data_IF_304138711689
#
_entry.id   IF_304138711689
#
_cell.length_a   1.000
_cell.length_b   1.000
_cell.length_c   1.000
_cell.angle_alpha   90.00
_cell.angle_beta   90.00
_cell.angle_gamma   90.00
#
_symmetry.space_group_name_H-M   'P 1'
#
loop_
_entity.id
_entity.type
_entity.pdbx_description
1 polymer ?
#
# COMPACT_ATOMS: atom_id res chain seq x y z
N UNK A 1 17.31 30.05 -34.67
CA UNK A 1 16.10 30.71 -34.97
C UNK A 1 15.72 28.77 -35.76
N UNK A 2 14.67 28.30 -34.98
CA UNK A 2 14.70 26.84 -35.88
C UNK A 2 12.98 26.61 -35.01
N UNK A 3 11.74 26.88 -35.56
CA UNK A 3 10.17 26.51 -35.05
C UNK A 3 9.67 24.63 -35.42
N UNK A 4 9.72 24.60 -34.77
CA UNK A 4 8.85 22.69 -34.82
C UNK A 4 7.20 23.48 -34.19
N UNK A 5 6.43 23.33 -35.45
CA UNK A 5 5.18 23.31 -34.89
C UNK A 5 4.56 21.51 -35.25
N UNK A 6 3.80 21.41 -34.42
CA UNK A 6 3.37 19.83 -34.58
C UNK A 6 2.54 19.40 -34.17
N UNK A 7 1.26 19.68 -34.55
CA UNK A 7 -0.26 19.07 -34.44
C UNK A 7 -0.43 18.44 -33.29
N UNK A 8 -2.05 18.87 -32.21
CA UNK A 8 -3.00 18.40 -31.68
C UNK A 8 -3.31 17.74 -32.31
N UNK A 9 -3.81 16.05 -31.87
CA UNK A 9 -4.89 15.36 -32.58
C UNK A 9 -5.31 14.96 -30.96
N UNK A 10 -6.95 15.48 -30.98
CA UNK A 10 -7.30 14.97 -29.66
C UNK A 10 -8.35 13.81 -30.17
N UNK A 11 -8.67 13.01 -29.44
CA UNK A 11 -9.32 11.82 -29.31
C UNK A 11 -10.60 12.15 -28.05
N UNK A 12 -11.33 12.59 -28.64
CA UNK A 12 -12.67 12.36 -27.32
C UNK A 12 -13.23 11.01 -27.62
N UNK A 13 -13.15 10.00 -26.55
CA UNK A 13 -14.46 8.78 -26.23
C UNK A 13 -15.11 9.17 -25.26
N UNK A 14 -16.66 8.34 -25.27
CA UNK A 14 -17.50 8.54 -24.54
C UNK A 14 -17.64 8.07 -23.27
N UNK A 15 -18.02 8.07 -22.18
CA UNK A 15 -18.39 7.58 -21.15
C UNK A 15 -19.64 6.50 -21.08
N UNK A 16 -19.26 5.14 -20.53
CA UNK A 16 -20.66 4.35 -20.59
C UNK A 16 -20.60 4.60 -18.77
N UNK A 17 -22.00 4.34 -18.41
CA UNK A 17 -22.20 4.36 -16.84
C UNK A 17 -23.33 2.75 -16.48
N UNK A 18 -23.41 2.45 -15.48
CA UNK A 18 -24.21 1.34 -14.92
C UNK A 18 -24.40 0.34 -15.23
N UNK A 19 -23.82 -0.97 -13.68
CA UNK A 19 -24.77 -2.37 -14.09
C UNK A 19 -24.60 -2.22 -12.59
N UNK A 20 -25.14 -2.41 -11.80
CA UNK A 20 -25.14 -2.75 -10.16
C UNK A 20 -26.55 -4.29 -10.45
N UNK A 21 -25.35 -4.96 -10.09
CA UNK A 21 -26.89 -6.04 -9.59
C UNK A 21 -26.21 -6.69 -8.54
N UNK A 22 -27.05 -7.04 -7.19
CA UNK A 22 -27.42 -7.33 -5.74
C UNK A 22 -27.47 -9.02 -5.97
N UNK A 23 -26.59 -9.63 -5.61
CA UNK A 23 -27.03 -11.13 -5.21
C UNK A 23 -26.55 -11.39 -4.09
N UNK A 24 -27.72 -11.31 -3.49
CA UNK A 24 -28.03 -12.51 -2.50
C UNK A 24 -29.14 -13.65 -3.30
N UNK A 25 -28.67 -15.01 -2.40
CA UNK A 25 -28.83 -15.88 -2.86
C UNK A 25 -29.28 -16.75 -1.62
N UNK A 26 -30.23 -17.17 -0.71
CA UNK A 26 -30.46 -17.51 0.51
C UNK A 26 -30.57 -19.30 -0.19
N UNK A 27 -30.51 -20.26 0.95
CA UNK A 27 -31.16 -21.49 0.88
C UNK A 27 -31.39 -22.02 2.40
N UNK A 28 -32.63 -21.96 2.46
CA UNK A 28 -32.77 -23.00 3.76
C UNK A 28 -33.23 -24.28 3.63
N UNK A 29 -32.78 -25.11 4.42
CA UNK A 29 -33.29 -26.83 4.33
C UNK A 29 -33.27 -27.07 5.90
N UNK A 30 -34.26 -27.42 6.58
CA UNK A 30 -33.89 -28.34 7.71
C UNK A 30 -34.51 -29.61 7.34
N UNK A 31 -34.27 -30.55 8.64
CA UNK A 31 -34.48 -31.99 9.96
C UNK A 31 -34.35 -32.99 9.22
N UNK A 32 -33.55 -33.68 10.27
CA UNK A 32 -33.48 -34.73 10.71
C UNK A 32 -33.42 -36.07 10.60
N UNK A 33 -32.27 -36.79 10.71
CA UNK A 33 -32.70 -38.24 11.40
C UNK A 33 -31.07 -38.62 12.00
N UNK A 34 -31.45 -38.84 13.29
CA UNK A 34 -30.81 -39.51 14.03
C UNK A 34 -30.65 -40.56 14.76
N UNK A 35 -30.20 -41.65 15.08
CA UNK A 35 -28.70 -42.00 15.74
C UNK A 35 -28.45 -42.88 15.53
N UNK A 36 -26.84 -44.11 15.62
CA UNK A 36 -26.09 -44.88 16.28
C UNK A 36 -25.30 -44.19 17.07
N UNK A 37 -24.34 -44.93 17.86
CA UNK A 37 -23.53 -44.99 19.03
C UNK A 37 -22.01 -45.62 18.20
N UNK A 38 -21.12 -44.84 17.83
CA UNK A 38 -20.10 -45.96 18.70
C UNK A 38 -18.80 -44.63 18.83
N UNK A 39 -18.18 -44.97 19.92
CA UNK A 39 -16.69 -44.21 20.39
C UNK A 39 -15.87 -44.21 19.90
N UNK A 40 -14.87 -43.51 19.02
CA UNK A 40 -13.44 -43.08 19.32
C UNK A 40 -13.29 -41.46 18.87
N UNK A 41 -12.53 -40.89 19.80
CA UNK A 41 -11.92 -39.43 19.41
C UNK A 41 -10.92 -40.06 18.63
N UNK A 42 -10.62 -39.53 17.40
CA UNK A 42 -8.80 -38.38 17.58
C UNK A 42 -9.10 -37.35 17.06
N UNK A 43 -7.99 -36.21 17.21
CA UNK A 43 -7.32 -34.95 16.91
C UNK A 43 -8.49 -34.62 16.06
N UNK A 44 -8.39 -32.83 16.76
CA UNK A 44 -9.23 -31.60 16.17
C UNK A 44 -8.28 -31.36 14.74
N UNK A 45 -8.56 -31.06 13.57
CA UNK A 45 -7.96 -30.75 12.39
C UNK A 45 -7.79 -29.13 12.75
N UNK A 46 -6.26 -29.04 12.90
CA UNK A 46 -5.92 -27.64 13.19
C UNK A 46 -6.54 -26.50 11.58
N UNK A 47 -7.22 -25.72 12.16
CA UNK A 47 -7.96 -25.08 11.16
C UNK A 47 -6.69 -23.94 11.09
N UNK A 48 -5.87 -23.56 9.34
CA UNK A 48 -5.44 -22.52 9.10
C UNK A 48 -6.52 -21.31 9.67
N UNK A 49 -5.82 -20.21 9.78
CA UNK A 49 -6.14 -18.80 10.48
C UNK A 49 -5.11 -17.74 9.46
N UNK A 50 -4.63 -18.11 8.49
CA UNK A 50 -4.01 -17.22 8.05
C UNK A 50 -4.82 -15.86 7.72
N UNK A 51 -4.49 -14.64 8.06
CA UNK A 51 -5.52 -13.48 7.62
C UNK A 51 -5.37 -12.56 9.13
N UNK A 52 -4.74 -12.36 9.87
CA UNK A 52 -4.81 -10.83 10.41
C UNK A 52 -4.42 -9.95 9.28
N UNK A 53 -5.64 -9.05 8.68
CA UNK A 53 -5.37 -8.27 8.17
C UNK A 53 -6.13 -7.14 8.77
N UNK A 54 -4.66 -6.50 9.80
CA UNK A 54 -4.16 -5.49 10.64
C UNK A 54 -4.71 -4.08 10.02
N UNK A 55 -6.03 -4.04 9.27
CA UNK A 55 -6.33 -2.71 8.76
C UNK A 55 -6.98 -1.70 10.46
N UNK A 56 -5.68 -1.54 11.11
CA UNK A 56 -5.56 -1.07 12.45
C UNK A 56 -5.73 0.76 11.58
N UNK A 57 -7.02 1.28 11.31
CA UNK A 57 -7.28 2.87 10.96
C UNK A 57 -6.27 3.26 12.58
N UNK A 58 -5.53 3.02 13.24
CA UNK A 58 -4.93 4.01 14.37
C UNK A 58 -5.02 5.13 14.46
N UNK A 59 -5.06 6.30 14.75
CA UNK A 59 -4.44 7.85 14.48
C UNK A 59 -3.01 7.39 14.53
N UNK A 60 -2.24 7.33 13.51
CA UNK A 60 -1.07 6.87 12.86
C UNK A 60 -0.32 8.57 13.63
N UNK A 61 0.79 8.05 13.89
CA UNK A 61 1.64 9.54 13.28
C UNK A 61 1.02 10.75 12.37
N UNK A 62 1.95 11.86 13.12
CA UNK A 62 0.88 13.44 12.26
C UNK A 62 1.14 12.78 11.03
N UNK A 63 2.15 12.64 10.66
CA UNK A 63 2.41 12.42 8.82
C UNK A 63 1.43 11.60 8.31
N UNK A 64 0.99 10.54 8.98
CA UNK A 64 0.58 8.79 8.88
C UNK A 64 1.43 7.74 9.20
N UNK A 65 0.88 6.57 8.88
CA UNK A 65 1.53 5.09 9.28
C UNK A 65 1.73 4.24 8.76
N UNK A 66 2.85 3.81 8.37
CA UNK A 66 2.87 2.37 7.03
C UNK A 66 2.90 1.16 8.27
N UNK A 67 2.19 0.23 7.66
CA UNK A 67 2.47 -1.06 8.57
C UNK A 67 3.07 -2.14 7.48
N UNK A 68 3.58 -3.15 7.95
CA UNK A 68 4.42 -4.05 7.45
C UNK A 68 4.32 -5.80 7.70
N UNK A 69 3.92 -6.39 6.77
CA UNK A 69 3.54 -8.11 7.31
C UNK A 69 4.19 -8.72 6.07
N UNK A 70 4.68 -10.27 6.86
CA UNK A 70 5.13 -10.85 5.44
C UNK A 70 6.51 -11.81 6.46
N UNK A 71 7.86 -12.08 5.79
CA UNK A 71 8.57 -12.36 6.48
C UNK A 71 9.13 -11.78 8.06
N UNK A 72 8.69 -11.07 7.76
CA UNK A 72 8.79 -9.43 8.88
C UNK A 72 7.27 -9.16 9.11
N UNK A 73 7.22 -8.51 10.20
CA UNK A 73 5.94 -7.61 10.69
C UNK A 73 6.12 -6.52 11.52
N UNK A 74 5.50 -5.43 11.29
CA UNK A 74 5.73 -4.34 12.33
C UNK A 74 5.16 -2.79 11.48
N UNK A 75 5.16 -2.00 12.19
CA UNK A 75 5.31 -0.57 11.65
C UNK A 75 5.65 0.38 12.36
N UNK A 76 5.56 1.61 11.41
CA UNK A 76 5.91 2.92 12.31
C UNK A 76 5.30 4.24 11.42
N UNK A 77 4.73 4.85 12.80
CA UNK A 77 4.45 5.85 12.82
C UNK A 77 5.30 7.27 12.04
N UNK A 78 4.63 7.73 11.43
CA UNK A 78 5.82 8.93 10.47
C UNK A 78 5.11 10.19 11.31
N UNK A 79 6.32 10.52 12.15
CA UNK A 79 6.43 11.90 13.04
C UNK A 79 7.24 13.08 12.33
N UNK A 80 8.31 12.33 11.21
CA UNK A 80 9.00 13.59 10.96
C UNK A 80 8.28 14.11 9.39
N UNK A 81 8.77 14.78 8.57
CA UNK A 81 8.66 15.60 7.20
C UNK A 81 8.56 14.46 6.19
N UNK A 82 7.39 14.96 5.82
CA UNK A 82 7.41 14.05 4.06
C UNK A 82 7.60 14.29 3.16
N UNK A 83 8.68 13.95 2.38
CA UNK A 83 8.39 14.67 0.75
C UNK A 83 7.40 14.08 -0.47
N UNK A 84 7.34 15.04 -0.74
CA UNK A 84 6.36 14.62 -2.41
C UNK A 84 6.97 15.37 -3.69
N UNK A 85 6.65 14.10 -4.77
CA UNK A 85 7.01 15.27 -6.08
C UNK A 85 6.14 15.09 -7.04
N UNK A 86 5.78 16.02 -7.31
CA UNK A 86 4.90 15.94 -8.73
C UNK A 86 5.36 16.05 -10.11
N UNK A 87 4.29 15.48 -10.98
CA UNK A 87 4.93 15.63 -12.34
C UNK A 87 3.37 15.82 -13.13
N UNK A 88 2.65 16.51 -13.96
CA UNK A 88 1.45 16.88 -14.78
C UNK A 88 0.68 16.69 -13.97
N UNK A 89 0.49 17.16 -12.41
CA UNK A 89 -0.72 17.32 -10.91
C UNK A 89 -1.03 15.58 -11.36
N UNK A 90 0.26 14.80 -10.91
CA UNK A 90 0.35 13.57 -10.40
C UNK A 90 1.28 13.28 -9.95
N UNK A 91 1.45 12.37 -8.69
CA UNK A 91 2.52 12.07 -8.03
C UNK A 91 3.29 11.06 -8.58
N UNK A 92 4.95 11.45 -8.37
CA UNK A 92 5.73 10.77 -9.28
C UNK A 92 6.52 10.04 -7.98
N UNK A 93 6.71 10.92 -6.62
CA UNK A 93 7.41 10.16 -5.77
C UNK A 93 7.16 10.56 -4.90
N UNK A 94 7.52 9.54 -3.60
CA UNK A 94 7.15 9.77 -2.23
C UNK A 94 8.62 9.66 -1.33
N UNK A 95 9.08 10.24 -0.32
CA UNK A 95 10.35 9.77 0.64
C UNK A 95 9.70 10.59 2.18
N UNK A 96 9.96 9.70 2.81
CA UNK A 96 9.19 9.50 4.27
C UNK A 96 10.78 8.82 5.23
N UNK A 97 11.82 9.53 5.58
CA UNK A 97 11.50 11.21 5.84
C UNK A 97 11.75 11.94 4.76
N UNK A 98 11.50 13.24 4.41
CA UNK A 98 11.40 14.37 3.38
C UNK A 98 13.46 14.21 3.28
N UNK A 99 13.94 14.38 1.71
CA UNK A 99 15.40 13.95 1.79
C UNK A 99 15.87 15.69 2.15
N UNK A 100 15.20 16.76 2.36
CA UNK A 100 15.74 17.80 3.10
C UNK A 100 15.19 18.26 4.61
N UNK A 101 14.88 17.05 5.29
CA UNK A 101 15.07 17.06 6.81
C UNK A 101 16.04 16.60 7.72
N UNK A 102 17.43 17.41 7.64
CA UNK A 102 18.79 17.05 7.92
C UNK A 102 18.71 16.74 9.41
N UNK A 103 17.44 16.89 10.38
CA UNK A 103 17.18 16.72 11.51
C UNK A 103 16.46 15.20 11.58
N UNK A 104 16.09 14.46 10.91
CA UNK A 104 15.46 13.30 10.39
C UNK A 104 16.96 12.36 10.21
N UNK A 105 16.16 11.12 10.82
CA UNK A 105 16.40 9.59 11.12
C UNK A 105 16.40 9.03 9.42
N UNK A 106 17.25 8.78 8.76
CA UNK A 106 16.90 7.50 7.69
C UNK A 106 16.27 6.42 7.96
N UNK A 107 15.89 6.12 9.44
CA UNK A 107 15.85 4.79 10.02
C UNK A 107 14.75 5.24 10.95
N UNK A 108 13.35 4.78 10.64
CA UNK A 108 12.85 3.83 9.69
C UNK A 108 12.94 4.98 8.46
N UNK A 109 12.91 4.22 7.16
CA UNK A 109 12.13 5.05 6.38
C UNK A 109 10.84 4.13 5.10
N UNK A 110 10.40 5.01 3.99
CA UNK A 110 10.05 5.07 3.08
C UNK A 110 10.15 5.47 1.96
N UNK A 111 10.85 5.45 0.90
CA UNK A 111 10.92 6.27 -0.55
C UNK A 111 10.54 5.01 -2.02
N UNK A 112 9.64 5.98 -2.39
CA UNK A 112 8.98 5.49 -3.73
C UNK A 112 9.33 5.96 -4.84
N UNK A 113 9.10 5.80 -6.00
CA UNK A 113 9.03 6.41 -7.62
C UNK A 113 7.71 5.58 -7.96
N UNK A 114 7.05 6.58 -8.53
CA UNK A 114 5.88 6.00 -9.06
C UNK A 114 5.79 6.47 -10.67
N UNK A 115 5.28 5.87 -11.57
CA UNK A 115 5.58 5.97 -13.00
C UNK A 115 6.11 4.44 -13.87
N UNK A 116 6.40 4.72 -14.62
CA UNK A 116 6.93 3.72 -15.84
C UNK A 116 7.95 2.92 -15.04
N UNK A 117 9.10 3.41 -14.55
CA UNK A 117 10.07 2.62 -13.64
C UNK A 117 9.94 2.62 -11.84
N UNK A 118 8.58 2.47 -11.59
CA UNK A 118 8.45 2.63 -10.30
C UNK A 118 9.61 1.54 -9.89
N UNK A 119 9.92 2.51 -8.19
CA UNK A 119 10.36 1.37 -7.38
C UNK A 119 10.04 1.93 -6.05
N UNK A 120 10.13 0.95 -4.84
CA UNK A 120 9.71 0.91 -3.45
C UNK A 120 10.67 0.80 -2.90
N UNK A 121 11.23 0.91 -1.94
CA UNK A 121 12.18 0.98 -0.96
C UNK A 121 11.66 1.05 0.67
N UNK A 122 12.03 0.22 2.05
CA UNK A 122 11.07 0.01 2.77
C UNK A 122 12.91 -0.08 4.07
N UNK A 123 12.85 1.00 4.86
CA UNK A 123 14.02 0.21 5.84
C UNK A 123 13.21 0.70 7.09
N UNK A 124 13.17 -0.52 7.68
CA UNK A 124 12.53 -0.66 9.22
C UNK A 124 12.94 -0.32 10.47
N UNK A 125 12.70 -0.23 11.31
CA UNK A 125 13.17 0.53 12.30
C UNK A 125 14.16 -0.27 13.02
N UNK A 126 14.57 -1.47 12.93
CA UNK A 126 15.69 -2.55 13.11
C UNK A 126 16.77 -2.85 12.09
N UNK A 127 16.31 -1.44 10.84
CA UNK A 127 17.12 -1.76 10.25
C UNK A 127 17.48 -2.41 8.46
N UNK A 128 16.21 -3.34 8.67
CA UNK A 128 16.21 -4.25 7.13
C UNK A 128 15.76 -3.75 6.17
N UNK A 129 16.12 -3.95 5.13
CA UNK A 129 15.79 -3.44 3.62
C UNK A 129 14.95 -3.79 2.72
N UNK A 130 13.96 -3.59 2.42
CA UNK A 130 13.11 -4.44 1.23
C UNK A 130 13.20 -3.41 0.12
N UNK A 131 12.85 -3.76 -1.17
CA UNK A 131 12.75 -3.24 -2.70
C UNK A 131 12.48 -4.05 -3.52
N UNK A 132 11.17 -3.05 -3.91
CA UNK A 132 10.82 -3.99 -5.25
C UNK A 132 11.16 -2.94 -6.41
N UNK A 133 11.55 -3.69 -7.41
CA UNK A 133 11.24 -2.75 -8.93
C UNK A 133 9.75 -2.73 -9.70
N UNK A 134 9.39 -2.16 -10.40
CA UNK A 134 7.94 -2.53 -10.45
C UNK A 134 6.94 -2.32 -9.44
N UNK A 135 7.16 -1.79 -8.31
CA UNK A 135 6.53 -1.63 -7.09
C UNK A 135 4.90 -0.81 -7.42
N UNK A 136 3.87 -1.67 -6.94
CA UNK A 136 2.31 -1.29 -7.38
C UNK A 136 1.84 -1.07 -5.86
N UNK A 137 0.43 -0.79 -6.33
CA UNK A 137 -0.07 -0.57 -5.20
C UNK A 137 0.15 1.31 -4.11
N UNK A 138 0.50 1.53 -4.84
CA UNK A 138 1.05 3.32 -3.94
C UNK A 138 -0.06 4.69 -5.70
N UNK A 139 -0.53 4.93 -4.67
CA UNK A 139 -1.29 6.11 -5.43
C UNK A 139 -1.22 7.71 -4.28
N UNK A 140 -1.02 8.50 -5.05
CA UNK A 140 -1.41 9.36 -4.55
C UNK A 140 -2.54 10.75 -4.99
N UNK A 141 -3.24 11.13 -3.66
CA UNK A 141 -4.41 11.89 -4.18
C UNK A 141 -4.07 13.46 -3.34
N UNK A 142 -4.45 15.18 -4.43
CA UNK A 142 -4.79 15.99 -3.50
C UNK A 142 -6.16 16.18 -2.83
N UNK A 143 -6.28 16.42 -1.20
CA UNK A 143 -7.12 16.41 -0.34
C UNK A 143 -7.66 17.62 0.37
N UNK A 144 -8.16 18.73 -0.01
CA UNK A 144 -8.31 19.83 1.11
C UNK A 144 -7.12 20.45 0.72
N UNK A 145 -5.87 20.20 -0.34
CA UNK A 145 -5.03 21.18 -0.21
C UNK A 145 -3.67 20.50 0.05
N UNK A 146 -3.71 19.06 0.32
CA UNK A 146 -2.84 18.27 1.11
C UNK A 146 -2.40 17.08 -0.06
N UNK A 147 -1.48 16.56 -0.04
CA UNK A 147 -1.22 15.58 -0.89
C UNK A 147 -1.19 13.98 -0.14
N UNK A 148 -2.27 13.18 -0.01
CA UNK A 148 -2.12 11.85 0.69
C UNK A 148 -1.37 10.98 -0.55
N UNK A 149 -1.01 10.14 0.29
CA UNK A 149 -0.52 9.22 -0.82
C UNK A 149 -0.75 7.93 0.22
N UNK A 150 -1.41 7.06 -0.55
CA UNK A 150 -1.85 5.69 0.03
C UNK A 150 -1.32 4.80 -0.14
N UNK A 151 -0.71 3.60 0.38
CA UNK A 151 0.44 2.47 0.04
C UNK A 151 -0.67 1.17 0.28
N UNK A 152 -1.01 0.73 -0.51
CA UNK A 152 -1.78 -0.56 -0.71
C UNK A 152 -1.20 -1.92 -1.07
N UNK A 153 -1.04 -2.94 -0.22
CA UNK A 153 -0.72 -4.44 -0.73
C UNK A 153 0.64 -4.31 -1.48
N UNK A 154 2.01 -3.13 -1.25
CA UNK A 154 2.71 -3.29 -2.26
C UNK A 154 3.64 -4.01 -1.91
N UNK A 155 4.46 -4.90 -1.85
CA UNK A 155 5.09 -6.52 -1.87
C UNK A 155 6.58 -5.85 -2.08
N UNK A 156 7.62 -6.03 -1.12
CA UNK A 156 8.86 -5.79 -1.21
C UNK A 156 9.61 -6.91 -1.12
N UNK A 157 11.20 -7.32 -1.87
CA UNK A 157 11.75 -8.25 -1.20
C UNK A 157 12.96 -8.04 -0.63
N UNK A 158 13.25 -8.63 0.29
CA UNK A 158 14.69 -8.84 1.27
C UNK A 158 15.59 -8.51 0.55
N UNK A 159 16.79 -6.99 1.07
CA UNK A 159 17.90 -6.99 -0.44
C UNK A 159 19.08 -7.98 0.58
N UNK A 160 18.77 -8.80 1.93
CA UNK A 160 19.96 -9.28 2.19
C UNK A 160 19.63 -10.82 2.70
N UNK A 161 20.59 -11.82 3.02
CA UNK A 161 20.18 -13.52 2.71
C UNK A 161 19.43 -14.02 3.36
N UNK A 162 18.60 -13.11 3.97
CA UNK A 162 17.56 -13.44 4.99
C UNK A 162 16.18 -14.13 4.12
N UNK A 163 15.98 -13.84 3.01
CA UNK A 163 15.00 -14.33 2.40
C UNK A 163 13.71 -13.82 2.37
N UNK A 164 13.16 -13.90 1.26
CA UNK A 164 11.73 -13.47 2.04
C UNK A 164 10.80 -12.34 1.17
N UNK A 165 9.79 -11.72 1.78
CA UNK A 165 8.57 -10.23 1.09
C UNK A 165 8.45 -9.89 2.19
N UNK A 166 7.75 -8.45 2.35
CA UNK A 166 6.43 -7.83 3.00
C UNK A 166 5.80 -7.00 2.46
N UNK A 167 4.38 -7.48 2.49
CA UNK A 167 3.63 -6.20 2.05
C UNK A 167 3.41 -5.18 3.09
N UNK A 168 3.88 -3.79 1.78
CA UNK A 168 3.72 -2.88 2.59
C UNK A 168 2.07 -1.86 2.37
N UNK A 169 1.54 -1.53 3.56
CA UNK A 169 0.09 -0.95 3.76
C UNK A 169 0.26 0.17 4.45
N UNK A 170 -0.34 1.34 4.08
CA UNK A 170 -0.76 2.50 4.86
C UNK A 170 -1.05 3.84 4.11
N UNK A 171 -1.42 5.33 5.13
CA UNK A 171 -1.45 6.38 4.90
C UNK A 171 -0.19 7.33 5.28
N UNK A 172 0.06 8.36 4.16
CA UNK A 172 1.00 9.61 4.47
C UNK A 172 0.70 10.58 3.95
N UNK A 173 0.75 11.71 4.42
CA UNK A 173 0.25 12.77 4.12
C UNK A 173 1.72 13.59 4.11
N UNK A 174 1.65 14.43 2.64
CA UNK A 174 3.54 15.23 2.24
C UNK A 174 2.71 16.11 3.00
N UNK A 175 3.92 16.98 3.62
CA UNK A 175 4.54 18.27 4.11
C UNK A 175 5.04 18.84 3.63
N UNK A 176 6.22 18.61 2.70
CA UNK A 176 6.40 19.34 1.41
C UNK A 176 6.00 18.66 0.10
N UNK A 177 5.79 19.60 -0.94
CA UNK A 177 5.43 18.91 -2.36
C UNK A 177 6.35 19.93 -3.49
N UNK A 178 7.26 19.36 -4.07
CA UNK A 178 7.58 20.20 -4.89
C UNK A 178 7.21 19.41 -6.42
N UNK A 179 7.13 20.13 -7.92
CA UNK A 179 6.97 19.88 -8.98
C UNK A 179 5.65 20.67 -9.27
N UNK A 180 5.33 20.31 -10.88
CA UNK A 180 4.61 21.41 -11.37
C UNK A 180 3.10 20.35 -11.58
#
# INVERSE_FOLDING_TARGET
MSRFAGVLAGILLPVAVVGVLSGCSSSSGDDKAQPKDKASAPAAPATSESASASSSQGSGGVHGRLDYAGSRSGGFDVTTSVGCATLDGRLVAVNAPAPDDTSASTVPSFVANIGSESMATLVTPDKHTFVKLGADGLTGAKQGGDWTVTVAGTELGAVDASGGSVTVNGHLTCTKVSGT
#
